data_IF_984082501234
#
_entry.id   IF_984082501234
#
_cell.length_a   1.000
_cell.length_b   1.000
_cell.length_c   1.000
_cell.angle_alpha   90.00
_cell.angle_beta   90.00
_cell.angle_gamma   90.00
#
_symmetry.space_group_name_H-M   'P 1'
#
loop_
_entity.id
_entity.type
_entity.pdbx_description
1 polymer ?
#
# COMPACT_ATOMS: atom_id res chain seq x y z
N UNK A 1 -16.22 4.98 -6.02
CA UNK A 1 -17.34 6.16 -5.88
C UNK A 1 -15.86 6.83 -5.13
N UNK A 2 -14.89 6.99 -4.20
CA UNK A 2 -14.35 7.98 -3.83
C UNK A 2 -13.12 8.06 -5.16
N UNK A 3 -12.85 7.39 -5.92
CA UNK A 3 -11.94 8.11 -7.20
C UNK A 3 -12.77 8.83 -8.30
N UNK A 4 -14.03 8.52 -8.25
CA UNK A 4 -14.78 9.41 -8.93
C UNK A 4 -15.12 11.09 -8.66
N UNK A 5 -15.05 10.92 -6.83
CA UNK A 5 -15.14 12.35 -6.64
C UNK A 5 -14.00 13.31 -6.48
N UNK A 6 -12.59 12.35 -6.52
CA UNK A 6 -11.87 12.93 -6.60
C UNK A 6 -11.44 13.41 -7.79
N UNK A 7 -11.64 12.73 -8.95
CA UNK A 7 -11.80 13.40 -10.44
C UNK A 7 -12.74 14.38 -10.47
N UNK A 8 -14.15 14.76 -9.85
CA UNK A 8 -14.95 15.70 -10.20
C UNK A 8 -14.45 16.52 -9.61
N UNK A 9 -13.82 16.36 -8.46
CA UNK A 9 -13.19 17.31 -7.41
C UNK A 9 -11.34 18.11 -7.90
N UNK A 10 -11.10 17.65 -8.74
CA UNK A 10 -9.45 17.73 -9.14
C UNK A 10 -9.80 18.49 -10.47
N UNK A 11 -8.48 18.77 -11.02
CA UNK A 11 -8.08 18.76 -12.56
C UNK A 11 -7.44 17.49 -12.99
N UNK A 12 -7.20 16.57 -11.72
CA UNK A 12 -6.80 15.14 -12.69
C UNK A 12 -7.84 14.53 -12.83
N UNK A 13 -8.07 13.96 -14.03
CA UNK A 13 -8.97 12.94 -14.68
C UNK A 13 -8.95 11.55 -14.66
N UNK A 14 -7.07 10.98 -14.43
CA UNK A 14 -7.01 9.45 -14.20
C UNK A 14 -5.44 9.74 -12.79
N UNK A 15 -5.22 8.36 -12.57
CA UNK A 15 -4.53 8.06 -11.89
C UNK A 15 -3.54 7.15 -12.20
N UNK A 16 -2.56 7.01 -12.28
CA UNK A 16 -1.35 6.15 -12.49
C UNK A 16 -1.13 4.97 -11.57
N UNK A 17 -1.42 4.93 -10.62
CA UNK A 17 -1.34 3.39 -9.55
C UNK A 17 -2.42 4.20 -8.56
N UNK A 18 -2.92 2.50 -7.85
CA UNK A 18 -3.73 2.37 -7.03
C UNK A 18 -2.98 1.68 -6.31
N UNK A 19 -2.33 2.09 -4.82
CA UNK A 19 -1.34 1.16 -3.88
C UNK A 19 -2.68 1.22 -2.66
N UNK A 20 -2.58 -0.08 -2.38
CA UNK A 20 -3.79 -0.50 -1.18
C UNK A 20 -2.45 -1.35 -0.07
N UNK A 21 -2.88 -0.46 1.18
CA UNK A 21 -2.74 -0.87 2.29
C UNK A 21 -3.54 -1.49 3.59
N UNK A 22 -3.16 -1.07 5.05
CA UNK A 22 -4.03 -1.74 5.79
C UNK A 22 -3.86 -3.62 5.69
N UNK A 23 -4.54 -3.75 6.70
CA UNK A 23 -4.42 -5.92 6.81
C UNK A 23 -5.18 -6.17 5.75
N UNK A 24 -6.32 -5.67 5.77
CA UNK A 24 -7.02 -5.96 4.19
C UNK A 24 -6.68 -6.38 3.17
N UNK A 25 -5.26 -5.35 2.86
CA UNK A 25 -4.80 -5.38 1.54
C UNK A 25 -3.99 -6.43 1.43
N UNK A 26 -3.47 -7.42 1.83
CA UNK A 26 -2.98 -8.56 2.25
C UNK A 26 -3.61 -9.67 2.02
N UNK A 27 -5.24 -9.79 1.49
CA UNK A 27 -5.97 -10.26 1.01
C UNK A 27 -5.66 -11.00 -0.48
N UNK A 28 -5.34 -12.57 -0.83
CA UNK A 28 -4.81 -12.75 -2.08
C UNK A 28 -5.86 -12.39 -2.98
N UNK A 29 -5.67 -12.06 -4.08
CA UNK A 29 -6.09 -11.51 -5.50
C UNK A 29 -7.54 -10.27 -5.10
N UNK A 30 -6.73 -9.65 -3.64
CA UNK A 30 -7.86 -7.90 -3.80
C UNK A 30 -7.35 -6.84 -4.36
N UNK A 31 -5.65 -7.65 -4.99
CA UNK A 31 -5.20 -6.41 -5.62
C UNK A 31 -5.79 -6.52 -7.39
N UNK A 32 -5.28 -7.50 -7.57
CA UNK A 32 -5.94 -8.22 -8.95
C UNK A 32 -7.76 -7.96 -9.12
N UNK A 33 -8.56 -7.97 -8.55
CA UNK A 33 -9.99 -7.89 -8.55
C UNK A 33 -10.20 -6.19 -8.13
N UNK A 34 -9.29 -5.45 -7.35
CA UNK A 34 -9.79 -3.99 -7.67
C UNK A 34 -9.12 -3.24 -9.29
N UNK A 35 -7.84 -3.68 -9.44
CA UNK A 35 -7.32 -3.82 -11.02
C UNK A 35 -8.10 -3.57 -11.65
N UNK A 36 -8.88 -5.22 -12.02
CA UNK A 36 -10.15 -5.29 -13.14
C UNK A 36 -11.00 -4.46 -12.99
N UNK A 37 -11.67 -4.00 -11.87
CA UNK A 37 -13.12 -3.10 -11.88
C UNK A 37 -12.78 -1.66 -12.28
N UNK A 38 -11.47 -1.43 -12.03
CA UNK A 38 -11.19 0.36 -12.31
C UNK A 38 -10.19 0.50 -13.32
N UNK A 39 -9.53 -0.40 -13.82
CA UNK A 39 -8.29 -0.79 -14.97
C UNK A 39 -7.56 0.03 -15.46
N UNK A 40 -6.88 0.59 -13.91
CA UNK A 40 -5.79 0.87 -13.33
C UNK A 40 -5.06 0.03 -12.56
N UNK A 41 -3.40 0.46 -13.05
CA UNK A 41 -2.62 -0.63 -11.96
C UNK A 41 -2.55 -0.44 -10.70
N UNK A 42 -2.70 -1.72 -10.09
CA UNK A 42 -2.83 -1.74 -8.40
C UNK A 42 -1.47 -2.76 -8.11
N UNK A 43 -0.73 -1.97 -7.03
CA UNK A 43 -0.11 -2.84 -6.24
C UNK A 43 -0.31 -3.22 -4.85
N UNK A 44 0.15 -3.61 -3.85
CA UNK A 44 -0.10 -3.85 -2.22
C UNK A 44 1.26 -3.52 -1.58
N UNK A 45 1.32 -2.46 -0.61
CA UNK A 45 1.98 -1.29 -0.01
C UNK A 45 3.19 -2.54 0.51
N UNK A 46 4.49 -2.43 0.41
CA UNK A 46 5.16 -3.13 1.00
C UNK A 46 6.25 -1.76 1.93
N UNK A 47 6.04 -1.08 2.65
CA UNK A 47 6.90 0.19 2.99
C UNK A 47 8.63 -0.49 3.48
N UNK A 48 8.76 -1.62 3.64
CA UNK A 48 10.10 -2.26 3.78
C UNK A 48 10.92 -2.80 2.75
N UNK A 49 10.81 -2.94 1.50
CA UNK A 49 10.79 -3.17 0.14
C UNK A 49 12.69 -3.35 0.13
N UNK A 50 12.85 -2.16 0.39
CA UNK A 50 14.29 -1.05 0.05
C UNK A 50 14.75 -1.13 1.47
N UNK A 51 14.35 -1.43 3.04
CA UNK A 51 15.12 -1.02 4.03
C UNK A 51 16.58 -2.82 4.79
N UNK A 52 16.89 -2.54 5.39
CA UNK A 52 17.47 -3.59 5.86
C UNK A 52 17.09 -4.32 7.26
N UNK A 53 16.87 -5.34 6.95
CA UNK A 53 16.29 -5.99 8.20
C UNK A 53 16.75 -6.96 8.99
N UNK A 54 17.22 -6.49 10.05
CA UNK A 54 17.62 -6.71 11.00
C UNK A 54 17.56 -8.35 11.61
N UNK A 55 18.48 -9.16 11.87
CA UNK A 55 19.07 -10.25 11.58
C UNK A 55 17.73 -11.13 13.19
N UNK A 56 17.18 -10.05 13.60
CA UNK A 56 16.25 -11.12 15.09
C UNK A 56 14.94 -10.74 14.25
N UNK A 57 14.58 -10.17 12.94
CA UNK A 57 13.15 -10.08 12.62
C UNK A 57 12.89 -11.44 11.93
N UNK A 58 11.36 -11.76 11.60
CA UNK A 58 10.63 -12.94 11.31
C UNK A 58 10.65 -12.55 9.79
N UNK A 59 11.39 -11.99 8.50
CA UNK A 59 11.13 -11.36 7.53
C UNK A 59 9.72 -12.35 7.06
N UNK A 60 8.89 -13.20 6.87
CA UNK A 60 7.98 -13.84 6.13
C UNK A 60 7.16 -13.35 6.99
N UNK A 61 6.84 -12.75 8.43
CA UNK A 61 6.06 -12.55 9.15
C UNK A 61 5.75 -10.75 9.02
N UNK A 62 6.98 -10.41 8.47
CA UNK A 62 7.09 -8.87 8.52
C UNK A 62 6.27 -8.27 6.83
N UNK A 63 6.55 -9.49 5.85
CA UNK A 63 5.95 -9.24 4.68
C UNK A 63 4.72 -9.14 4.72
N UNK A 64 4.13 -10.46 5.32
CA UNK A 64 2.52 -10.75 5.48
C UNK A 64 2.17 -9.52 6.02
N UNK A 65 2.43 -9.00 7.24
CA UNK A 65 2.10 -7.57 7.94
C UNK A 65 2.49 -6.22 7.23
N UNK A 66 3.24 -6.12 6.42
CA UNK A 66 3.69 -4.88 5.33
C UNK A 66 3.11 -4.03 5.13
N UNK A 67 1.69 -4.06 4.82
CA UNK A 67 0.91 -3.71 4.09
C UNK A 67 -0.36 -2.65 5.26
N UNK A 68 -0.07 -3.35 6.64
CA UNK A 68 -0.79 -2.96 7.67
C UNK A 68 0.32 -1.97 8.46
N UNK A 69 1.55 -2.10 8.64
CA UNK A 69 2.51 -1.42 8.85
C UNK A 69 3.23 -0.31 8.44
N UNK A 70 2.32 0.71 7.40
CA UNK A 70 2.41 1.71 6.18
C UNK A 70 2.58 3.09 7.61
N UNK A 71 1.44 3.24 8.43
CA UNK A 71 1.49 3.88 9.47
C UNK A 71 2.46 3.98 10.15
N UNK A 72 2.77 2.75 10.84
CA UNK A 72 3.94 2.92 12.14
C UNK A 72 5.12 3.09 11.75
N UNK A 73 5.28 2.49 10.03
CA UNK A 73 6.70 3.21 9.11
C UNK A 73 6.83 4.34 9.69
N UNK A 74 5.73 5.18 8.78
CA UNK A 74 6.16 6.58 8.42
C UNK A 74 6.20 7.46 9.75
N UNK A 75 5.26 6.42 10.76
CA UNK A 75 5.61 7.31 12.58
C UNK A 75 7.00 7.31 13.52
N UNK A 76 7.80 6.11 12.47
CA UNK A 76 8.96 5.74 13.00
C UNK A 76 9.88 6.54 12.15
N UNK A 77 9.72 6.27 11.28
CA UNK A 77 10.76 7.56 10.24
C UNK A 77 10.74 9.06 10.47
N UNK A 78 9.48 9.30 11.03
CA UNK A 78 9.63 11.04 11.42
C UNK A 78 10.68 10.91 13.24
N UNK A 79 10.25 9.89 13.75
CA UNK A 79 11.28 9.91 14.56
C UNK A 79 12.90 9.72 14.93
N UNK A 80 13.48 9.07 13.42
CA UNK A 80 14.32 8.77 13.05
C UNK A 80 15.41 9.56 12.88
N UNK A 81 14.73 11.12 12.96
CA UNK A 81 15.48 12.56 12.26
C UNK A 81 15.40 12.92 13.62
#
# INVERSE_FOLDING_TARGET
>A
QTLQFFFSSSHYNDVDHIVLAGGVAAIPGLDDLVQEHLTTPVLVANPFRDMEIGSKVNKTMLNNDAPALLIATGLAMRGAH
#
